data_IF_327824923826
#
_entry.id   IF_327824923826
#
_cell.length_a   1.000
_cell.length_b   1.000
_cell.length_c   1.000
_cell.angle_alpha   90.00
_cell.angle_beta   90.00
_cell.angle_gamma   90.00
#
_symmetry.space_group_name_H-M   'P 1'
#
loop_
_entity.id
_entity.type
_entity.pdbx_description
1 polymer ?
#
# COMPACT_ATOMS: atom_id res chain seq x y z
N UNK A 1 20.43 -31.34 26.12
CA UNK A 1 20.46 -30.34 25.14
C UNK A 1 20.75 -29.08 25.13
N UNK A 2 21.44 -28.74 24.51
CA UNK A 2 22.55 -27.70 24.12
C UNK A 2 22.35 -26.49 24.40
N UNK A 3 23.20 -25.55 25.19
CA UNK A 3 22.82 -24.05 25.19
C UNK A 3 22.74 -23.29 23.78
N UNK A 4 23.73 -24.02 22.90
CA UNK A 4 23.83 -23.68 21.06
C UNK A 4 22.29 -23.64 20.91
N UNK A 5 21.27 -24.23 21.38
CA UNK A 5 19.80 -24.25 21.10
C UNK A 5 19.11 -23.12 21.37
N UNK A 6 19.70 -22.85 22.49
CA UNK A 6 18.67 -21.55 23.17
C UNK A 6 19.01 -19.72 22.58
N UNK A 7 20.93 -19.62 21.84
CA UNK A 7 21.39 -18.50 21.20
C UNK A 7 20.56 -18.88 19.84
N UNK A 8 20.33 -19.82 19.23
CA UNK A 8 19.56 -19.99 18.09
C UNK A 8 18.07 -19.39 18.23
N UNK A 9 17.26 -19.53 19.21
CA UNK A 9 16.17 -19.24 19.41
C UNK A 9 16.35 -17.78 19.62
N UNK A 10 17.20 -17.17 20.01
CA UNK A 10 17.40 -15.88 20.79
C UNK A 10 17.95 -15.10 19.42
N UNK A 11 18.78 -15.75 18.69
CA UNK A 11 19.09 -15.14 17.08
C UNK A 11 17.93 -15.02 16.04
N UNK A 12 16.86 -16.13 16.51
CA UNK A 12 15.32 -16.44 15.64
C UNK A 12 14.32 -15.12 15.44
N UNK A 13 14.63 -14.70 17.09
CA UNK A 13 13.88 -13.60 17.78
C UNK A 13 14.63 -12.22 17.66
N UNK A 14 15.43 -11.99 16.88
CA UNK A 14 16.09 -11.19 16.78
C UNK A 14 15.37 -10.75 15.55
N UNK A 15 14.60 -9.83 15.24
CA UNK A 15 13.92 -9.37 14.35
C UNK A 15 14.47 -8.43 13.64
N UNK A 16 15.13 -8.93 12.21
CA UNK A 16 15.91 -7.93 11.57
C UNK A 16 15.59 -6.04 11.65
N UNK A 17 17.08 -5.56 11.86
CA UNK A 17 16.78 -4.36 12.06
C UNK A 17 15.88 -3.42 10.63
N UNK A 18 16.05 -4.39 9.85
CA UNK A 18 15.36 -4.19 8.36
C UNK A 18 13.92 -4.33 8.12
N UNK A 19 13.63 -5.56 9.05
CA UNK A 19 12.18 -5.77 8.93
C UNK A 19 11.15 -5.13 10.13
N UNK A 20 11.89 -4.88 11.12
CA UNK A 20 11.21 -3.18 11.61
C UNK A 20 11.43 -2.35 10.80
N UNK A 21 12.11 -2.03 10.20
CA UNK A 21 12.11 -0.50 8.96
C UNK A 21 10.82 -0.67 8.07
N UNK A 22 10.95 -1.88 7.55
CA UNK A 22 9.55 -2.26 6.51
C UNK A 22 8.31 -2.01 7.43
N UNK A 23 8.06 -2.69 8.33
CA UNK A 23 6.83 -2.96 9.03
C UNK A 23 6.34 -1.62 9.14
N UNK A 24 7.21 -0.74 9.82
CA UNK A 24 7.53 0.17 10.54
C UNK A 24 7.12 1.51 9.30
N UNK A 25 7.52 1.71 8.06
CA UNK A 25 6.74 2.29 7.29
C UNK A 25 5.55 2.02 6.87
N UNK A 26 5.14 0.75 6.39
CA UNK A 26 3.90 0.83 6.58
C UNK A 26 2.83 1.02 8.03
N UNK A 27 3.32 0.55 8.61
CA UNK A 27 2.05 1.13 9.84
C UNK A 27 2.13 2.58 9.79
N UNK A 28 3.22 3.54 9.46
CA UNK A 28 3.27 4.79 9.08
C UNK A 28 2.15 5.21 8.37
N UNK A 29 2.16 4.57 7.30
CA UNK A 29 1.64 4.93 6.03
C UNK A 29 0.16 4.87 6.50
N UNK A 30 -0.02 3.37 7.16
CA UNK A 30 -1.66 3.03 7.29
C UNK A 30 -2.44 4.27 8.39
N UNK A 31 -1.51 4.77 9.36
CA UNK A 31 -1.98 5.55 10.39
C UNK A 31 -1.73 7.00 9.44
N UNK A 32 -0.87 7.31 8.61
CA UNK A 32 -1.37 8.81 8.32
C UNK A 32 -2.71 8.53 6.81
N UNK A 33 -2.66 7.75 6.63
CA UNK A 33 -4.28 7.46 6.09
C UNK A 33 -5.31 7.42 7.13
N UNK A 34 -5.43 6.95 7.81
CA UNK A 34 -6.38 7.00 9.22
C UNK A 34 -6.49 8.52 9.56
N UNK A 35 -5.40 9.43 9.71
CA UNK A 35 -5.35 10.60 10.29
C UNK A 35 -5.97 11.49 9.12
N UNK A 36 -5.62 11.38 8.06
CA UNK A 36 -5.97 12.34 6.71
C UNK A 36 -7.32 12.16 6.26
N UNK A 37 -8.08 10.87 6.32
CA UNK A 37 -9.18 10.24 6.07
C UNK A 37 -10.39 10.71 7.29
N UNK A 38 -9.86 10.64 8.63
CA UNK A 38 -10.35 11.22 9.32
C UNK A 38 -10.20 12.45 9.77
N UNK A 39 -9.88 13.54 9.86
CA UNK A 39 -9.68 14.69 9.29
C UNK A 39 -10.18 15.60 7.87
N UNK A 40 -9.90 14.72 7.11
CA UNK A 40 -10.51 15.50 5.72
C UNK A 40 -12.08 15.64 5.74
N UNK A 41 -12.72 14.39 5.93
CA UNK A 41 -14.06 13.35 5.90
C UNK A 41 -14.75 13.75 6.69
N UNK A 42 -14.53 14.67 8.25
CA UNK A 42 -15.00 14.58 9.49
C UNK A 42 -16.75 14.73 9.19
N UNK A 43 -17.83 15.51 8.24
CA UNK A 43 -18.58 15.74 7.66
C UNK A 43 -19.25 14.51 7.33
N UNK A 44 -18.88 13.41 7.02
CA UNK A 44 -19.46 11.94 6.40
C UNK A 44 -20.25 11.53 7.68
N UNK A 45 -21.40 11.00 7.38
CA UNK A 45 -22.15 10.61 8.41
C UNK A 45 -21.66 9.01 9.04
N UNK A 46 -21.35 7.69 8.02
CA UNK A 46 -20.57 6.77 7.95
C UNK A 46 -18.80 6.74 8.16
N UNK A 47 -18.32 7.77 8.85
CA UNK A 47 -16.81 8.35 8.69
C UNK A 47 -16.06 6.84 9.52
N UNK A 48 -16.43 6.35 9.99
CA UNK A 48 -16.30 4.94 10.41
C UNK A 48 -15.97 3.69 9.43
N UNK A 49 -16.71 3.19 8.43
CA UNK A 49 -16.62 2.66 7.93
C UNK A 49 -15.99 3.15 6.70
N UNK A 50 -16.11 4.45 6.58
CA UNK A 50 -14.62 4.87 5.37
C UNK A 50 -13.17 5.00 5.53
N UNK A 51 -13.04 5.22 7.03
CA UNK A 51 -11.97 4.81 7.85
C UNK A 51 -11.30 3.23 7.09
N UNK A 52 -12.19 2.76 7.84
CA UNK A 52 -11.92 1.14 7.36
C UNK A 52 -11.86 0.78 5.68
N UNK A 53 -12.68 1.42 5.06
CA UNK A 53 -12.54 1.26 3.64
C UNK A 53 -11.15 1.54 3.02
N UNK A 54 -10.60 2.86 3.78
CA UNK A 54 -9.50 3.78 3.23
C UNK A 54 -8.10 3.10 4.04
N UNK A 55 -8.24 1.73 5.00
CA UNK A 55 -6.97 1.36 5.56
C UNK A 55 -7.04 -0.02 4.42
N UNK A 56 -8.43 -0.84 4.21
CA UNK A 56 -8.18 -1.55 3.37
C UNK A 56 -7.38 -1.40 2.28
N UNK A 57 -7.87 0.08 1.64
CA UNK A 57 -7.20 0.29 0.36
C UNK A 57 -5.84 0.60 0.00
N UNK A 58 -5.31 1.59 1.25
CA UNK A 58 -3.98 1.17 1.78
C UNK A 58 -3.31 0.22 1.99
N UNK A 59 -3.52 -0.67 2.82
CA UNK A 59 -2.91 -2.08 2.66
C UNK A 59 -3.17 -2.64 0.87
N UNK A 60 -3.90 -2.85 0.68
CA UNK A 60 -4.25 -2.98 -0.95
C UNK A 60 -2.86 -2.28 -1.95
N UNK A 61 -3.07 -0.80 -1.59
CA UNK A 61 -2.03 -0.18 -2.32
C UNK A 61 -0.60 -0.48 -2.16
N UNK A 62 -0.24 -0.86 -0.57
CA UNK A 62 1.06 -1.77 -0.56
C UNK A 62 1.16 -2.57 -1.08
N UNK A 63 0.51 -3.58 -1.16
CA UNK A 63 1.00 -4.86 -1.35
C UNK A 63 0.71 -5.19 -2.93
N UNK A 64 0.13 -4.15 -4.22
CA UNK A 64 -0.16 -4.07 -5.51
C UNK A 64 1.04 -3.17 -5.96
N UNK A 65 1.54 -2.51 -5.21
CA UNK A 65 2.70 -1.02 -5.80
C UNK A 65 4.33 -1.93 -5.43
N UNK A 66 4.15 -2.80 -4.78
CA UNK A 66 5.20 -3.79 -4.24
C UNK A 66 5.25 -4.88 -5.48
N UNK A 67 4.16 -5.58 -5.74
CA UNK A 67 4.03 -6.37 -6.84
C UNK A 67 4.72 -5.77 -8.12
N UNK A 68 3.91 -4.50 -8.39
CA UNK A 68 4.14 -3.56 -9.71
C UNK A 68 5.41 -3.41 -10.44
N UNK A 69 5.83 -2.95 -8.78
CA UNK A 69 7.25 -2.60 -9.27
C UNK A 69 8.47 -3.62 -9.41
N UNK A 70 8.12 -5.00 -8.92
CA UNK A 70 8.91 -5.85 -9.35
C UNK A 70 8.65 -6.44 -10.57
N UNK A 71 7.49 -6.39 -11.07
CA UNK A 71 7.23 -6.81 -12.64
C UNK A 71 7.37 -5.96 -13.41
N UNK A 72 7.54 -4.65 -13.21
CA UNK A 72 8.24 -3.50 -14.32
C UNK A 72 9.72 -3.61 -14.60
N UNK A 73 10.30 -3.17 -13.18
CA UNK A 73 12.17 -3.09 -12.71
C UNK A 73 12.89 -4.06 -13.02
N UNK A 74 11.86 -5.45 -12.84
CA UNK A 74 12.81 -6.67 -12.68
C UNK A 74 13.70 -6.96 -13.71
N UNK A 75 13.17 -7.12 -15.15
CA UNK A 75 13.89 -7.12 -16.43
C UNK A 75 15.15 -6.04 -16.61
N UNK A 76 14.65 -5.19 -16.60
CA UNK A 76 15.89 -3.76 -15.64
C UNK A 76 16.81 -3.82 -15.11
N UNK A 77 16.78 -4.25 -13.97
CA UNK A 77 17.53 -4.61 -12.69
C UNK A 77 18.38 -6.35 -12.69
N UNK A 78 17.52 -7.03 -13.38
CA UNK A 78 18.37 -8.38 -13.67
C UNK A 78 19.02 -8.42 -15.08
N UNK A 79 19.00 -7.80 -15.86
CA UNK A 79 19.94 -6.98 -17.04
C UNK A 79 20.91 -6.64 -16.92
N UNK A 80 21.06 -5.93 -15.29
CA UNK A 80 22.12 -4.99 -15.04
C UNK A 80 22.05 -3.58 -15.91
N UNK A 81 20.95 -3.50 -16.67
CA UNK A 81 21.02 -1.94 -17.15
C UNK A 81 20.59 -1.14 -15.91
N UNK A 82 19.95 -0.68 -15.04
CA UNK A 82 19.63 -0.16 -14.03
C UNK A 82 20.30 -0.95 -12.63
N UNK A 83 20.77 -0.37 -11.61
CA UNK A 83 20.08 -0.29 -9.96
C UNK A 83 19.05 -0.59 -9.50
N UNK A 84 19.02 -1.67 -8.44
CA UNK A 84 17.75 -1.70 -7.94
C UNK A 84 17.54 -0.42 -7.21
N UNK A 85 18.27 0.26 -6.24
CA UNK A 85 17.88 1.89 -5.84
C UNK A 85 17.35 2.71 -7.06
N UNK A 86 18.40 2.97 -8.11
CA UNK A 86 17.89 3.50 -9.18
C UNK A 86 16.22 3.22 -9.76
N UNK A 87 16.22 1.75 -9.76
CA UNK A 87 15.03 1.45 -10.33
C UNK A 87 13.78 1.59 -9.32
N UNK A 88 13.88 1.49 -8.10
CA UNK A 88 12.73 1.96 -7.24
C UNK A 88 12.23 3.37 -7.14
N UNK A 89 13.57 4.77 -7.37
CA UNK A 89 13.10 6.18 -7.71
C UNK A 89 12.33 5.51 -8.75
N UNK A 90 12.84 5.56 -9.58
CA UNK A 90 12.25 5.82 -10.78
C UNK A 90 10.43 5.45 -10.90
N UNK A 91 10.20 3.85 -10.00
CA UNK A 91 8.95 3.59 -9.96
C UNK A 91 8.02 4.24 -8.67
N UNK A 92 8.50 5.06 -7.92
CA UNK A 92 8.02 5.63 -7.12
C UNK A 92 7.90 6.51 -7.75
N UNK A 93 8.48 7.72 -8.47
CA UNK A 93 8.03 8.73 -9.19
C UNK A 93 6.85 8.37 -9.97
N UNK A 94 7.12 7.55 -11.56
CA UNK A 94 5.93 7.57 -12.37
C UNK A 94 4.47 6.70 -11.92
N UNK A 95 5.15 5.61 -10.91
CA UNK A 95 3.61 4.89 -10.43
C UNK A 95 2.97 5.93 -9.93
N UNK A 96 3.27 6.75 -8.92
CA UNK A 96 2.55 7.84 -8.01
C UNK A 96 2.04 8.97 -9.19
N UNK A 97 2.71 9.05 -9.99
CA UNK A 97 2.30 10.22 -11.16
C UNK A 97 1.40 9.49 -11.76
N UNK A 98 1.61 8.44 -12.36
CA UNK A 98 0.35 7.40 -12.79
C UNK A 98 -1.05 7.01 -12.24
N UNK A 99 -0.79 6.98 -10.99
CA UNK A 99 -2.00 6.88 -10.05
C UNK A 99 -2.78 8.82 -9.90
N UNK A 100 -2.00 9.62 -10.09
CA UNK A 100 -2.37 11.18 -9.80
C UNK A 100 -3.33 11.56 -10.99
N UNK A 101 -2.25 11.18 -11.93
CA UNK A 101 -2.70 11.90 -13.26
C UNK A 101 -4.00 10.93 -14.08
N UNK A 102 -3.69 9.74 -13.87
CA UNK A 102 -5.00 8.70 -14.76
C UNK A 102 -5.71 7.61 -13.63
N UNK A 103 -5.47 8.07 -12.35
CA UNK A 103 -5.84 6.90 -11.19
C UNK A 103 -7.72 7.20 -11.45
N UNK A 104 -7.96 8.41 -11.57
CA UNK A 104 -9.69 8.82 -11.78
C UNK A 104 -10.53 7.94 -12.52
N UNK A 105 -9.60 8.18 -13.92
CA UNK A 105 -10.20 7.51 -15.01
C UNK A 105 -10.39 6.13 -14.92
N UNK A 106 -9.58 5.62 -14.02
CA UNK A 106 -9.44 3.92 -14.38
C UNK A 106 -9.91 3.74 -12.91
N UNK A 107 -10.46 4.39 -12.02
CA UNK A 107 -11.44 3.88 -10.50
C UNK A 107 -12.60 4.18 -11.20
N UNK A 108 -13.23 5.12 -11.71
CA UNK A 108 -14.24 5.19 -12.39
C UNK A 108 -14.73 4.43 -13.47
N UNK A 109 -14.02 3.28 -14.15
CA UNK A 109 -14.48 2.45 -15.13
C UNK A 109 -14.48 1.02 -14.11
N UNK A 110 -13.65 0.89 -13.42
CA UNK A 110 -13.50 0.02 -12.15
C UNK A 110 -14.59 0.10 -11.60
N UNK A 111 -14.97 0.82 -11.12
CA UNK A 111 -16.60 1.15 -9.94
C UNK A 111 -18.26 0.81 -10.62
N UNK A 112 -18.31 1.25 -11.60
CA UNK A 112 -19.53 0.86 -12.64
C UNK A 112 -19.49 -0.78 -12.87
N UNK A 113 -18.63 -1.55 -12.42
CA UNK A 113 -18.27 -3.24 -12.71
C UNK A 113 -19.05 -3.83 -11.16
N UNK A 114 -18.86 -2.87 -10.14
CA UNK A 114 -18.62 -3.09 -8.84
C UNK A 114 -19.97 -2.87 -8.18
N UNK A 115 -20.44 -1.93 -8.35
CA UNK A 115 -21.91 -1.42 -7.88
C UNK A 115 -22.67 -0.71 -8.72
N UNK A 116 -24.17 -1.15 -8.59
CA UNK A 116 -25.00 -0.92 -9.59
C UNK A 116 -25.82 0.67 -8.69
N UNK A 117 -25.44 1.83 -9.57
CA UNK A 117 -25.81 2.93 -8.82
C UNK A 117 -27.77 2.31 -8.71
N UNK A 118 -28.58 1.86 -9.17
CA UNK A 118 -29.63 1.24 -9.06
C UNK A 118 -30.01 0.55 -7.61
N UNK A 119 -28.68 -0.38 -7.03
CA UNK A 119 -28.88 -0.74 -5.86
C UNK A 119 -28.70 0.31 -4.60
N UNK A 120 -27.78 1.27 -4.94
CA UNK A 120 -27.93 2.30 -4.07
C UNK A 120 -28.87 3.46 -3.44
N UNK A 121 -30.16 2.62 -2.59
CA UNK A 121 -30.72 3.45 -2.40
C UNK A 121 -31.42 5.18 -2.70
N UNK A 122 -30.03 5.81 -2.14
CA UNK A 122 -29.93 7.04 -2.44
C UNK A 122 -28.18 7.69 -2.88
N UNK A 123 -27.81 7.82 -3.94
CA UNK A 123 -26.63 8.07 -4.85
C UNK A 123 -26.03 9.52 -4.12
N UNK A 124 -27.01 10.70 -3.28
CA UNK A 124 -26.76 11.79 -3.37
C UNK A 124 -26.06 12.27 -1.67
N UNK A 125 -26.49 11.06 -1.10
CA UNK A 125 -25.81 10.89 1.04
C UNK A 125 -24.71 10.11 0.80
#
# INVERSE_FOLDING_TARGET
>A
MKVKDYLKIESAADISRSEVGRLGTAILFIVAVVIYTGTAFDHVEQLYLLIAAAVIGAYMAINIGANDVANNVGPAVGSFALTLSGAIVIAAVFEAAGAIIAGGDVVSTVKKGIIDPADVADPDV
#
